data_IF_042519810852
#
_entry.id   IF_042519810852
#
_cell.length_a   1.000
_cell.length_b   1.000
_cell.length_c   1.000
_cell.angle_alpha   90.00
_cell.angle_beta   90.00
_cell.angle_gamma   90.00
#
_symmetry.space_group_name_H-M   'P 1'
#
loop_
_entity.id
_entity.type
_entity.pdbx_description
1 polymer ?
#
# COMPACT_ATOMS: atom_id res chain seq x y z
N UNK A 1 10.35 -10.88 -18.93
CA UNK A 1 10.15 -10.26 -18.96
C UNK A 1 9.87 -9.48 -17.91
N UNK A 2 10.25 -9.08 -18.16
CA UNK A 2 9.90 -7.87 -17.90
C UNK A 2 8.41 -7.64 -17.22
N UNK A 3 7.49 -8.68 -17.78
CA UNK A 3 6.11 -8.12 -17.26
C UNK A 3 6.08 -7.55 -15.93
N UNK A 4 6.76 -8.18 -15.41
CA UNK A 4 6.67 -7.55 -13.50
C UNK A 4 7.13 -5.99 -13.84
N UNK A 5 7.93 -5.89 -14.45
CA UNK A 5 8.63 -4.12 -14.56
C UNK A 5 6.86 -3.27 -14.90
N UNK A 6 6.68 -4.04 -15.85
CA UNK A 6 5.12 -3.40 -16.59
C UNK A 6 3.87 -3.24 -15.87
N UNK A 7 4.42 -3.70 -14.45
CA UNK A 7 3.26 -3.57 -13.62
C UNK A 7 3.82 -1.62 -13.08
N UNK A 8 3.95 -0.81 -13.43
CA UNK A 8 4.12 0.01 -13.06
C UNK A 8 2.48 1.37 -13.67
N UNK A 9 2.38 2.24 -13.17
CA UNK A 9 1.50 3.12 -12.97
C UNK A 9 0.66 2.52 -11.97
N UNK A 10 -0.46 3.63 -12.05
CA UNK A 10 -1.88 3.79 -11.27
C UNK A 10 -2.48 2.38 -10.77
N UNK A 11 -2.04 2.16 -9.09
CA UNK A 11 -3.12 1.45 -8.60
C UNK A 11 -4.71 1.21 -9.08
N UNK A 12 -5.13 3.00 -8.70
CA UNK A 12 -6.04 3.11 -9.11
C UNK A 12 -7.31 2.56 -10.78
N UNK A 13 -5.99 2.50 -11.44
CA UNK A 13 -6.04 2.83 -12.84
C UNK A 13 -6.09 0.61 -12.76
N UNK A 14 -5.30 0.47 -12.36
CA UNK A 14 -5.04 -1.34 -12.37
C UNK A 14 -6.67 -1.58 -11.53
N UNK A 15 -6.66 -1.68 -10.33
CA UNK A 15 -8.18 -2.46 -10.08
C UNK A 15 -9.30 -2.13 -10.31
N UNK A 16 -9.50 -0.56 -11.30
CA UNK A 16 -10.75 -0.34 -11.79
C UNK A 16 -11.02 -1.01 -13.34
N UNK A 17 -9.46 -1.18 -13.72
CA UNK A 17 -9.82 -2.24 -15.09
C UNK A 17 -10.21 -3.89 -14.55
N UNK A 18 -9.79 -3.87 -13.47
CA UNK A 18 -10.10 -5.32 -13.01
C UNK A 18 -11.69 -5.25 -11.46
N UNK A 19 -12.58 -4.28 -12.59
CA UNK A 19 -13.52 -4.31 -11.47
C UNK A 19 -13.51 -4.21 -10.06
N UNK A 20 -12.81 -4.20 -9.33
CA UNK A 20 -12.31 -4.33 -7.86
C UNK A 20 -13.11 -2.89 -7.44
N UNK A 21 -12.94 -1.64 -7.99
CA UNK A 21 -12.94 -0.41 -7.39
C UNK A 21 -13.69 0.48 -8.20
N UNK A 22 -14.66 1.04 -8.06
CA UNK A 22 -15.75 2.20 -8.96
C UNK A 22 -15.40 3.54 -8.53
N UNK A 23 -16.31 4.43 -9.12
CA UNK A 23 -16.21 6.07 -9.09
C UNK A 23 -16.70 6.08 -7.71
N UNK A 24 -18.23 5.47 -7.14
CA UNK A 24 -18.68 6.17 -5.83
C UNK A 24 -17.49 5.47 -4.87
N UNK A 25 -16.65 4.03 -4.90
CA UNK A 25 -15.71 3.86 -4.28
C UNK A 25 -14.85 4.74 -3.71
N UNK A 26 -14.04 5.76 -4.77
CA UNK A 26 -13.44 6.35 -4.71
C UNK A 26 -13.25 7.91 -4.47
N UNK A 27 -14.64 8.13 -4.78
CA UNK A 27 -15.41 9.63 -4.21
C UNK A 27 -15.32 8.99 -2.66
N UNK A 28 -15.77 7.61 -1.79
CA UNK A 28 -16.18 7.49 -0.34
C UNK A 28 -14.48 7.90 -0.11
N UNK A 29 -13.59 7.27 -0.30
CA UNK A 29 -12.10 7.07 -0.08
C UNK A 29 -11.59 8.45 -0.18
N UNK A 30 -12.17 8.75 -0.84
CA UNK A 30 -11.43 10.52 -0.63
C UNK A 30 -11.90 11.52 0.34
N UNK A 31 -13.15 11.15 0.75
CA UNK A 31 -13.18 11.84 1.84
C UNK A 31 -13.29 10.98 3.41
N UNK A 32 -12.50 9.87 3.32
CA UNK A 32 -12.82 9.83 4.57
C UNK A 32 -10.81 9.97 5.24
N UNK A 33 -10.46 10.40 6.37
CA UNK A 33 -8.98 9.89 6.88
C UNK A 33 -8.04 8.95 6.44
N UNK A 34 -6.83 8.88 6.27
CA UNK A 34 -6.48 7.47 6.18
C UNK A 34 -6.27 6.56 7.43
N UNK A 35 -6.43 7.22 8.79
CA UNK A 35 -6.74 6.31 9.96
C UNK A 35 -8.35 5.81 9.96
N UNK A 36 -9.23 6.28 9.53
CA UNK A 36 -10.63 6.09 9.28
C UNK A 36 -10.70 4.65 7.97
N UNK A 37 -9.63 4.92 6.99
CA UNK A 37 -10.13 3.97 6.36
C UNK A 37 -9.18 2.60 6.86
N UNK A 38 -8.00 2.76 7.08
CA UNK A 38 -7.68 1.72 7.98
C UNK A 38 -8.72 1.12 9.05
N UNK A 39 -8.96 2.01 9.91
CA UNK A 39 -10.02 1.08 11.03
C UNK A 39 -11.10 0.37 10.39
N UNK A 40 -11.54 0.87 9.25
CA UNK A 40 -12.82 0.55 8.57
C UNK A 40 -12.54 -0.89 7.99
N UNK A 41 -11.29 -1.13 7.16
CA UNK A 41 -10.62 -2.23 6.92
C UNK A 41 -10.80 -3.37 7.52
N UNK A 42 -9.96 -2.97 9.11
CA UNK A 42 -10.17 -3.92 10.20
C UNK A 42 -11.23 -4.44 10.27
N UNK A 43 -11.80 -3.51 10.83
CA UNK A 43 -13.17 -3.87 11.12
C UNK A 43 -14.12 -5.01 10.12
N UNK A 44 -14.23 -4.36 8.99
CA UNK A 44 -15.01 -5.44 8.11
C UNK A 44 -14.25 -6.84 7.95
N UNK A 45 -13.02 -6.55 8.34
CA UNK A 45 -11.84 -7.88 8.38
C UNK A 45 -12.26 -8.85 9.60
N UNK A 46 -12.52 -8.03 10.49
CA UNK A 46 -12.70 -9.00 12.16
C UNK A 46 -14.28 -9.24 11.41
N UNK A 47 -14.93 -8.92 10.61
CA UNK A 47 -16.57 -9.68 11.02
C UNK A 47 -16.71 -10.74 9.71
N UNK A 48 -15.64 -10.90 8.61
CA UNK A 48 -15.52 -11.65 7.99
C UNK A 48 -14.56 -12.65 8.77
N UNK A 49 -13.81 -12.84 9.56
CA UNK A 49 -13.23 -13.75 10.19
C UNK A 49 -14.01 -14.05 11.74
N UNK A 50 -15.14 -13.44 11.53
CA UNK A 50 -15.96 -13.66 13.20
C UNK A 50 -15.17 -13.75 14.00
N UNK A 51 -14.04 -12.62 14.41
CA UNK A 51 -13.55 -11.92 15.05
C UNK A 51 -12.25 -12.76 15.26
N UNK A 52 -11.64 -13.45 14.76
CA UNK A 52 -10.48 -14.20 14.18
C UNK A 52 -9.00 -13.64 14.28
N UNK A 53 -9.76 -12.14 13.95
CA UNK A 53 -8.55 -11.58 13.53
C UNK A 53 -7.58 -11.08 14.54
N UNK A 54 -7.85 -10.84 15.96
CA UNK A 54 -7.12 -11.28 17.22
C UNK A 54 -6.56 -12.08 17.20
N UNK A 55 -5.95 -13.06 16.45
CA UNK A 55 -5.50 -14.00 16.81
C UNK A 55 -4.00 -13.67 16.11
N UNK A 56 -4.42 -13.04 15.20
CA UNK A 56 -3.03 -12.45 14.30
C UNK A 56 -2.10 -10.68 15.33
N UNK A 57 -1.24 -10.86 15.70
CA UNK A 57 -0.74 -9.66 16.49
C UNK A 57 -0.70 -8.52 15.35
N UNK A 58 -1.98 -8.19 15.13
CA UNK A 58 -2.27 -6.78 14.30
C UNK A 58 -1.16 -5.14 14.49
N UNK A 59 -1.15 -5.63 15.97
CA UNK A 59 -0.46 -3.86 16.55
C UNK A 59 1.12 -4.27 16.14
N UNK A 60 1.49 -5.55 16.01
CA UNK A 60 2.63 -5.40 15.78
C UNK A 60 3.45 -5.44 14.44
N UNK A 61 2.26 -6.15 13.57
CA UNK A 61 2.28 -6.36 11.74
C UNK A 61 1.81 -5.12 10.79
N UNK A 62 0.75 -4.50 11.40
CA UNK A 62 0.80 -3.61 10.77
C UNK A 62 1.43 -2.17 10.34
N UNK A 63 2.29 -1.92 11.58
CA UNK A 63 3.21 -0.81 10.80
C UNK A 63 4.37 -1.71 9.63
N UNK A 64 4.14 -2.72 9.49
CA UNK A 64 4.94 -3.44 7.94
C UNK A 64 4.23 -3.31 7.07
N UNK A 65 3.11 -3.56 7.44
CA UNK A 65 1.88 -3.95 5.71
C UNK A 65 1.80 -2.57 5.61
N UNK A 66 2.15 -1.21 6.60
CA UNK A 66 1.90 -0.11 5.98
C UNK A 66 2.83 0.44 5.35
N UNK A 67 4.08 0.09 5.61
CA UNK A 67 5.32 0.77 4.87
C UNK A 67 5.68 -0.34 3.74
N UNK A 68 4.88 -1.45 3.27
CA UNK A 68 5.07 -1.81 2.41
C UNK A 68 3.92 -1.43 1.10
N UNK A 69 3.22 -0.99 1.95
CA UNK A 69 1.59 0.00 0.89
C UNK A 69 3.01 1.19 0.89
N UNK A 70 3.42 1.95 1.49
CA UNK A 70 4.24 2.57 0.49
C UNK A 70 4.87 2.34 -0.26
N UNK A 71 5.78 1.67 0.22
CA UNK A 71 6.73 1.28 -1.17
C UNK A 71 6.20 0.64 -2.54
N UNK A 72 4.75 -0.19 -2.25
CA UNK A 72 3.91 -0.75 -3.54
C UNK A 72 3.79 0.87 -3.87
N UNK A 73 2.61 1.98 -3.26
CA UNK A 73 3.04 3.02 -3.76
C UNK A 73 3.47 3.86 -4.65
N UNK A 74 5.06 4.25 -3.67
CA UNK A 74 5.99 4.63 -4.56
C UNK A 74 6.78 4.07 -5.97
N UNK A 75 6.63 2.77 -5.56
CA UNK A 75 7.46 2.30 -7.03
C UNK A 75 6.44 2.56 -7.62
N UNK A 76 5.06 2.48 -7.97
CA UNK A 76 3.91 2.62 -9.68
C UNK A 76 3.81 3.71 -10.18
N UNK A 77 4.26 4.76 -8.98
CA UNK A 77 3.86 6.21 -9.26
C UNK A 77 5.26 6.95 -9.91
N UNK A 78 6.61 6.34 -9.20
CA UNK A 78 7.45 7.05 -9.54
C UNK A 78 8.62 6.42 -10.61
N UNK A 79 9.42 7.21 -11.22
CA UNK A 79 10.17 6.63 -12.17
C UNK A 79 12.29 5.99 -11.81
N UNK A 80 12.06 6.90 -10.34
CA UNK A 80 13.70 6.79 -10.20
C UNK A 80 13.57 6.95 -8.76
N UNK A 81 14.58 6.18 -7.91
CA UNK A 81 14.89 6.11 -6.68
C UNK A 81 14.31 7.25 -5.83
N UNK A 82 15.03 8.16 -6.38
CA UNK A 82 15.48 9.65 -5.89
C UNK A 82 14.03 9.97 -5.81
N UNK A 83 12.82 10.22 -6.43
CA UNK A 83 11.50 10.13 -6.82
C UNK A 83 11.02 10.15 -5.82
N UNK A 84 11.33 8.17 -5.41
CA UNK A 84 10.59 7.66 -4.13
C UNK A 84 10.33 8.24 -3.07
N UNK A 85 11.75 9.03 -3.10
CA UNK A 85 12.83 9.11 -1.65
C UNK A 85 11.87 10.49 -0.93
N UNK A 86 11.76 11.51 -2.16
CA UNK A 86 11.58 12.51 -2.31
C UNK A 86 9.58 12.18 -1.77
N UNK A 87 9.26 11.69 -2.50
CA UNK A 87 7.64 11.39 -2.25
C UNK A 87 7.47 10.51 -0.77
N UNK A 88 8.29 9.90 -0.75
CA UNK A 88 8.02 9.60 0.82
C UNK A 88 8.23 9.94 2.12
N UNK A 89 9.09 11.00 1.78
CA UNK A 89 10.13 12.37 2.48
C UNK A 89 10.84 11.66 3.33
N UNK A 90 11.74 10.72 3.19
CA UNK A 90 12.62 10.41 3.73
C UNK A 90 14.38 10.64 2.82
N UNK A 91 15.59 10.99 3.60
CA UNK A 91 16.34 10.72 3.04
C UNK A 91 17.24 10.11 1.90
N UNK A 92 17.50 10.41 0.39
CA UNK A 92 17.91 9.28 -0.37
C UNK A 92 18.55 7.69 0.38
N UNK A 93 19.79 8.47 0.70
CA UNK A 93 20.80 7.58 1.67
C UNK A 93 19.89 6.46 2.34
N UNK A 94 18.73 6.82 3.16
CA UNK A 94 17.98 6.08 4.09
C UNK A 94 17.26 4.75 3.27
N UNK A 95 16.62 5.90 2.36
CA UNK A 95 15.13 4.93 1.21
C UNK A 95 16.38 4.32 0.75
N UNK A 96 17.56 3.68 0.31
CA UNK A 96 18.22 2.84 -0.51
C UNK A 96 18.29 2.15 0.00
N UNK A 97 18.26 1.68 1.19
CA UNK A 97 18.52 1.01 2.49
C UNK A 97 17.22 0.16 2.54
N UNK A 98 16.38 0.81 3.04
CA UNK A 98 14.97 0.50 3.01
C UNK A 98 14.54 -0.93 1.91
N UNK A 99 14.96 0.26 0.22
CA UNK A 99 14.49 -0.49 -0.44
C UNK A 99 15.48 -1.43 -1.08
N UNK A 100 16.59 -1.72 -0.69
CA UNK A 100 17.15 -3.17 -0.64
C UNK A 100 16.39 -4.29 0.42
N UNK A 101 16.28 -4.11 1.21
CA UNK A 101 15.34 -4.77 2.29
C UNK A 101 14.05 -5.09 1.79
N UNK A 102 13.38 -4.32 1.43
CA UNK A 102 12.22 -4.48 0.79
C UNK A 102 12.25 -5.33 -0.23
N UNK A 103 13.46 -5.52 -0.93
CA UNK A 103 13.60 -6.08 -2.25
C UNK A 103 13.87 -7.28 -2.23
N UNK A 104 14.66 -7.64 -0.73
CA UNK A 104 15.43 -9.27 -0.47
C UNK A 104 14.15 -10.09 0.22
N UNK A 105 12.91 -9.60 0.67
CA UNK A 105 12.07 -9.84 1.40
C UNK A 105 10.61 -10.28 0.01
N UNK A 106 10.97 -10.17 -0.55
CA UNK A 106 10.05 -10.36 -2.22
C UNK A 106 10.62 -11.47 -3.09
#
# INVERSE_FOLDING_TARGET
>A
LSSQNSKKGSYISELRSEGRINEDFLSTVSELKLEELIAVKLEMSSRMTKGKLYNFPIWYTLPSVCRDACMKFASRVCNSKSDMASLLGIPYNVFVQIYREYNKNL
#
